data_IF_877070077178
#
_entry.id   IF_877070077178
#
_cell.length_a   1.000
_cell.length_b   1.000
_cell.length_c   1.000
_cell.angle_alpha   90.00
_cell.angle_beta   90.00
_cell.angle_gamma   90.00
#
_symmetry.space_group_name_H-M   'P 1'
#
loop_
_entity.id
_entity.type
_entity.pdbx_description
1 polymer ?
#
# COMPACT_ATOMS: atom_id res chain seq x y z
N UNK A 1 -19.42 10.39 -21.17
CA UNK A 1 -18.68 9.40 -21.85
C UNK A 1 -17.54 9.38 -22.46
N UNK A 2 -18.15 10.21 -23.51
CA UNK A 2 -16.77 10.65 -24.75
C UNK A 2 -15.62 11.07 -23.77
N UNK A 3 -15.37 11.96 -23.03
CA UNK A 3 -13.95 12.14 -22.48
C UNK A 3 -13.83 11.04 -21.88
N UNK A 4 -14.42 10.13 -20.95
CA UNK A 4 -14.45 8.99 -20.26
C UNK A 4 -13.54 7.96 -21.13
N UNK A 5 -13.87 7.74 -22.44
CA UNK A 5 -13.22 6.96 -23.15
C UNK A 5 -11.89 7.76 -23.59
N UNK A 6 -12.17 9.14 -24.47
CA UNK A 6 -10.65 9.24 -24.42
C UNK A 6 -9.49 9.33 -23.45
N UNK A 7 -10.11 9.63 -22.43
CA UNK A 7 -8.76 10.05 -21.14
C UNK A 7 -8.26 8.30 -21.20
N UNK A 8 -9.30 7.32 -21.07
CA UNK A 8 -8.21 5.93 -20.96
C UNK A 8 -8.04 5.44 -22.25
N UNK A 9 -8.35 5.63 -23.35
CA UNK A 9 -7.39 5.25 -24.87
C UNK A 9 -6.59 6.23 -24.86
N UNK A 10 -7.14 7.38 -24.91
CA UNK A 10 -5.46 8.52 -25.22
C UNK A 10 -4.59 8.89 -23.92
N UNK A 11 -5.04 9.17 -23.14
CA UNK A 11 -4.31 9.38 -21.74
C UNK A 11 -3.25 8.03 -21.29
N UNK A 12 -4.26 6.99 -20.67
CA UNK A 12 -3.40 5.92 -20.05
C UNK A 12 -3.31 4.66 -21.01
N UNK A 13 -4.10 4.86 -22.11
CA UNK A 13 -3.25 3.69 -23.24
C UNK A 13 -3.99 1.96 -23.06
N UNK A 14 -5.28 2.76 -22.86
CA UNK A 14 -6.03 1.40 -22.29
C UNK A 14 -6.27 0.36 -24.00
N UNK A 15 -6.28 -0.88 -23.99
CA UNK A 15 -6.50 -1.18 -25.30
C UNK A 15 -8.21 -1.80 -24.98
N UNK A 16 -9.03 -0.85 -25.59
CA UNK A 16 -10.61 -1.22 -25.96
C UNK A 16 -10.78 -1.27 -27.20
N UNK A 17 -10.25 -2.36 -28.39
CA UNK A 17 -10.70 -1.90 -29.32
C UNK A 17 -11.71 -3.47 -29.20
N UNK A 18 -12.13 -4.29 -28.02
CA UNK A 18 -12.76 -4.85 -28.13
C UNK A 18 -14.20 -4.56 -27.40
N UNK A 19 -14.30 -3.20 -27.19
CA UNK A 19 -15.64 -3.11 -26.43
C UNK A 19 -16.82 -2.63 -27.75
N UNK A 20 -16.90 -3.60 -28.78
CA UNK A 20 -17.72 -3.42 -29.33
C UNK A 20 -19.05 -4.23 -28.92
N UNK A 21 -20.07 -3.95 -28.63
CA UNK A 21 -21.44 -4.95 -28.40
C UNK A 21 -22.01 -5.31 -29.58
N UNK A 22 -23.40 -6.19 -29.01
CA UNK A 22 -23.84 -6.93 -30.42
C UNK A 22 -24.32 -6.34 -31.52
N UNK A 23 -24.34 -4.86 -31.88
CA UNK A 23 -24.74 -4.11 -32.28
C UNK A 23 -23.67 -4.00 -34.19
N UNK A 24 -23.71 -5.01 -34.58
CA UNK A 24 -23.82 -5.18 -35.86
C UNK A 24 -23.85 -3.62 -36.86
N UNK A 25 -22.91 -3.12 -36.70
CA UNK A 25 -22.39 -2.31 -37.91
C UNK A 25 -22.30 -0.35 -37.85
N UNK A 26 -22.12 -0.21 -36.40
CA UNK A 26 -22.17 1.25 -36.24
C UNK A 26 -20.43 1.55 -35.39
N UNK A 27 -19.81 0.86 -34.83
CA UNK A 27 -18.42 0.80 -34.27
C UNK A 27 -18.47 1.58 -33.15
N UNK A 28 -20.02 1.53 -32.70
CA UNK A 28 -20.20 2.39 -30.86
C UNK A 28 -20.29 1.79 -29.77
N UNK A 29 -20.05 2.01 -29.07
CA UNK A 29 -20.12 1.12 -27.69
C UNK A 29 -21.70 1.79 -27.11
N UNK A 30 -22.38 0.86 -26.42
CA UNK A 30 -24.03 1.11 -26.10
C UNK A 30 -24.17 1.35 -25.03
N UNK A 31 -24.88 2.67 -24.39
CA UNK A 31 -24.93 3.07 -23.33
C UNK A 31 -26.62 3.38 -23.54
N UNK A 32 -27.43 2.56 -22.54
CA UNK A 32 -28.50 2.49 -22.34
C UNK A 32 -29.16 3.45 -21.08
N UNK A 33 -30.23 4.63 -21.17
CA UNK A 33 -30.65 5.36 -20.07
C UNK A 33 -32.26 4.30 -19.24
N UNK A 34 -32.03 3.95 -18.60
CA UNK A 34 -33.35 3.34 -17.86
C UNK A 34 -33.55 3.82 -16.22
N UNK A 35 -34.78 2.94 -16.24
CA UNK A 35 -34.77 3.38 -14.92
C UNK A 35 -34.56 2.15 -13.71
N UNK A 36 -33.11 2.25 -13.31
CA UNK A 36 -32.51 1.49 -12.51
C UNK A 36 -33.38 1.31 -10.98
N UNK A 37 -33.27 -0.24 -10.21
CA UNK A 37 -33.97 0.06 -8.51
C UNK A 37 -32.90 1.11 -7.91
N UNK A 38 -33.57 1.36 -6.76
CA UNK A 38 -33.11 2.49 -6.00
C UNK A 38 -31.98 2.91 -5.36
N UNK A 39 -30.66 1.60 -5.71
CA UNK A 39 -29.35 1.57 -4.93
C UNK A 39 -28.41 1.59 -5.87
N UNK A 40 -28.94 1.43 -7.38
CA UNK A 40 -27.79 1.52 -8.13
C UNK A 40 -27.73 2.26 -9.41
N UNK A 41 -26.65 2.93 -9.37
CA UNK A 41 -26.04 4.19 -10.16
C UNK A 41 -25.90 3.78 -11.36
N UNK A 42 -25.54 2.91 -11.93
CA UNK A 42 -25.34 1.80 -13.29
C UNK A 42 -24.93 0.87 -13.32
N UNK A 43 -24.92 -0.15 -14.43
CA UNK A 43 -24.59 -1.39 -14.03
C UNK A 43 -24.28 -2.10 -15.47
N UNK A 44 -22.79 -2.24 -15.45
CA UNK A 44 -22.37 -2.96 -16.68
C UNK A 44 -22.39 -4.54 -17.00
N UNK A 45 -23.17 -4.68 -18.23
CA UNK A 45 -23.24 -6.24 -18.35
C UNK A 45 -22.13 -6.79 -19.57
N UNK A 46 -22.15 -7.75 -19.37
CA UNK A 46 -21.16 -8.26 -20.13
C UNK A 46 -21.98 -9.27 -20.94
N UNK A 47 -21.83 -9.18 -22.63
CA UNK A 47 -22.42 -10.14 -23.46
C UNK A 47 -21.65 -11.34 -23.63
N UNK A 48 -22.17 -12.06 -24.86
CA UNK A 48 -20.78 -12.94 -25.43
C UNK A 48 -19.85 -13.00 -25.36
N UNK A 49 -18.71 -13.95 -25.22
CA UNK A 49 -17.37 -13.85 -25.34
C UNK A 49 -16.48 -13.27 -27.31
N UNK A 50 -15.95 -12.49 -27.14
CA UNK A 50 -15.37 -12.35 -28.21
C UNK A 50 -15.16 -13.47 -29.29
N UNK A 51 -14.47 -14.22 -29.05
CA UNK A 51 -14.41 -15.79 -29.38
C UNK A 51 -14.89 -16.81 -28.76
N UNK A 52 -15.05 -18.23 -29.13
CA UNK A 52 -15.15 -19.18 -27.86
C UNK A 52 -13.70 -19.45 -27.78
N UNK A 53 -12.80 -19.02 -27.80
CA UNK A 53 -11.39 -19.15 -26.87
C UNK A 53 -10.79 -17.85 -26.29
N UNK A 54 -11.61 -16.73 -26.26
CA UNK A 54 -11.51 -15.30 -26.07
C UNK A 54 -11.45 -15.70 -24.04
N UNK A 55 -11.09 -14.97 -23.32
CA UNK A 55 -11.61 -14.36 -21.81
C UNK A 55 -12.15 -13.08 -21.64
N UNK A 56 -12.17 -12.77 -23.02
CA UNK A 56 -12.55 -10.97 -23.36
C UNK A 56 -14.10 -11.02 -23.60
N UNK A 57 -14.88 -10.54 -22.86
CA UNK A 57 -16.38 -10.30 -23.50
C UNK A 57 -16.55 -9.03 -23.71
N UNK A 58 -17.64 -8.81 -24.61
CA UNK A 58 -18.52 -7.23 -24.96
C UNK A 58 -19.28 -6.94 -23.29
N UNK A 59 -19.56 -5.89 -24.30
CA UNK A 59 -20.12 -5.17 -22.64
C UNK A 59 -21.43 -4.62 -23.17
N UNK A 60 -21.89 -3.70 -22.61
CA UNK A 60 -22.88 -2.71 -22.40
C UNK A 60 -23.24 -2.42 -21.37
N UNK A 61 -23.29 -0.76 -20.75
CA UNK A 61 -24.04 -0.20 -19.73
C UNK A 61 -25.13 0.21 -19.87
N UNK A 62 -26.23 -0.15 -18.89
CA UNK A 62 -27.53 0.59 -18.35
C UNK A 62 -27.25 1.56 -17.72
N UNK A 63 -27.05 2.93 -17.46
CA UNK A 63 -27.11 3.81 -16.59
C UNK A 63 -28.68 4.55 -16.05
N UNK A 64 -29.26 4.77 -14.88
CA UNK A 64 -29.76 5.43 -14.38
C UNK A 64 -30.21 6.89 -14.88
N UNK A 65 -31.88 7.31 -14.96
CA UNK A 65 -32.42 7.90 -15.60
C UNK A 65 -32.37 9.38 -14.70
N UNK A 66 -32.00 9.20 -13.32
CA UNK A 66 -32.47 10.38 -12.25
C UNK A 66 -31.29 9.87 -10.78
N UNK A 67 -30.86 10.93 -10.68
CA UNK A 67 -30.13 10.87 -9.44
C UNK A 67 -31.10 11.30 -8.19
N UNK A 68 -32.07 11.22 -8.46
CA UNK A 68 -33.39 12.08 -7.06
C UNK A 68 -33.63 11.20 -5.64
N UNK A 69 -32.94 10.06 -5.70
CA UNK A 69 -32.80 9.14 -4.04
C UNK A 69 -31.90 9.58 -3.09
N UNK A 70 -32.47 9.13 -1.59
CA UNK A 70 -31.35 9.53 -0.99
C UNK A 70 -29.83 9.06 -0.84
N UNK A 71 -29.30 7.80 -1.83
CA UNK A 71 -27.96 7.32 -1.64
C UNK A 71 -27.92 8.31 -2.77
N UNK A 72 -27.43 9.34 -3.39
CA UNK A 72 -27.20 10.21 -4.48
C UNK A 72 -26.70 11.47 -3.83
N UNK A 73 -27.18 12.21 -2.76
CA UNK A 73 -27.44 13.21 -2.58
C UNK A 73 -25.59 13.36 -1.64
N UNK A 74 -24.65 13.06 -1.74
CA UNK A 74 -23.65 13.26 -1.60
C UNK A 74 -23.06 14.41 -2.31
N UNK A 75 -22.89 14.19 -3.85
CA UNK A 75 -22.71 15.29 -4.44
C UNK A 75 -23.71 15.54 -5.52
N UNK A 76 -24.02 16.32 -6.54
CA UNK A 76 -24.28 16.65 -7.16
C UNK A 76 -24.84 15.40 -8.71
N UNK A 77 -25.97 16.25 -9.19
CA UNK A 77 -26.41 14.66 -10.12
C UNK A 77 -25.04 14.88 -11.62
N UNK A 78 -24.98 16.14 -11.34
CA UNK A 78 -23.32 16.09 -12.30
C UNK A 78 -22.34 15.36 -12.14
N UNK A 79 -22.10 15.46 -10.91
CA UNK A 79 -20.95 14.28 -10.33
C UNK A 79 -21.28 13.00 -10.24
N UNK A 80 -22.59 12.81 -9.71
CA UNK A 80 -22.91 11.33 -10.03
C UNK A 80 -22.98 10.63 -11.56
N UNK A 81 -23.02 11.86 -12.42
CA UNK A 81 -23.27 11.11 -13.75
C UNK A 81 -21.78 10.97 -14.03
N UNK A 82 -20.52 11.90 -13.57
CA UNK A 82 -19.18 11.73 -14.26
C UNK A 82 -18.66 10.47 -13.82
N UNK A 83 -18.88 10.43 -12.36
CA UNK A 83 -18.09 9.08 -11.56
C UNK A 83 -18.67 7.66 -12.07
N UNK A 84 -20.07 7.91 -12.03
CA UNK A 84 -20.53 6.75 -12.51
C UNK A 84 -19.99 6.17 -13.73
N UNK A 85 -20.14 6.91 -14.78
CA UNK A 85 -19.65 6.70 -16.45
C UNK A 85 -18.05 6.55 -16.42
N UNK A 86 -17.56 7.02 -15.41
CA UNK A 86 -15.98 6.47 -15.24
C UNK A 86 -15.79 5.69 -14.81
N UNK A 87 -16.57 4.57 -13.50
CA UNK A 87 -16.65 3.35 -13.07
C UNK A 87 -16.80 2.73 -14.07
N UNK A 88 -18.14 2.44 -14.78
CA UNK A 88 -18.92 1.76 -15.63
C UNK A 88 -18.23 1.69 -16.91
N UNK A 89 -17.48 2.44 -17.55
CA UNK A 89 -16.83 2.69 -18.51
C UNK A 89 -15.54 1.52 -18.53
N UNK A 90 -14.84 1.55 -17.26
CA UNK A 90 -14.09 0.72 -16.83
C UNK A 90 -14.02 -0.62 -16.64
N UNK A 91 -15.32 -0.91 -15.62
CA UNK A 91 -15.53 -2.08 -16.14
C UNK A 91 -15.83 -3.21 -17.52
N UNK A 92 -16.17 -1.85 -18.39
CA UNK A 92 -16.11 -1.97 -19.92
C UNK A 92 -15.05 -3.00 -20.62
N UNK A 93 -14.06 -1.82 -20.05
CA UNK A 93 -12.31 -2.15 -20.22
C UNK A 93 -11.84 -3.38 -19.49
N UNK A 94 -12.69 -3.55 -18.34
CA UNK A 94 -11.70 -4.71 -17.65
C UNK A 94 -12.40 -6.29 -18.51
N UNK A 95 -13.70 -6.19 -18.71
CA UNK A 95 -14.14 -7.25 -19.23
C UNK A 95 -13.55 -7.29 -20.65
N UNK A 96 -13.29 -6.52 -21.22
CA UNK A 96 -12.39 -6.91 -22.50
C UNK A 96 -11.22 -7.18 -22.57
N UNK A 97 -9.92 -7.22 -21.04
CA UNK A 97 -9.12 -7.95 -20.78
C UNK A 97 -9.68 -9.13 -19.72
N UNK A 98 -10.07 -9.16 -18.87
CA UNK A 98 -10.60 -10.62 -18.71
C UNK A 98 -11.97 -10.79 -17.91
N UNK A 99 -12.99 -11.27 -18.77
CA UNK A 99 -14.30 -11.48 -18.16
C UNK A 99 -14.23 -12.79 -16.79
N UNK A 100 -13.52 -13.00 -16.34
CA UNK A 100 -13.43 -13.77 -15.13
C UNK A 100 -12.33 -13.38 -14.39
N UNK A 101 -12.42 -12.37 -13.72
CA UNK A 101 -11.58 -11.69 -13.17
C UNK A 101 -12.66 -11.61 -11.49
N UNK A 102 -11.76 -11.33 -10.85
CA UNK A 102 -13.10 -11.19 -9.54
C UNK A 102 -13.13 -10.08 -9.19
N UNK A 103 -14.68 -10.30 -8.95
CA UNK A 103 -14.92 -8.72 -8.47
C UNK A 103 -14.22 -7.77 -7.51
N UNK A 104 -13.39 -8.54 -6.74
CA UNK A 104 -13.01 -7.26 -5.84
C UNK A 104 -11.88 -6.28 -6.48
N UNK A 105 -11.38 -7.15 -7.43
CA UNK A 105 -9.90 -6.50 -8.43
C UNK A 105 -11.06 -5.40 -9.25
N UNK A 106 -11.88 -5.66 -9.54
CA UNK A 106 -12.93 -5.06 -10.92
C UNK A 106 -13.31 -3.73 -9.98
N UNK A 107 -14.40 -3.62 -8.70
CA UNK A 107 -14.95 -3.17 -8.10
C UNK A 107 -13.71 -1.61 -7.39
N UNK A 108 -12.70 -2.24 -7.16
CA UNK A 108 -11.00 -1.31 -6.47
C UNK A 108 -10.73 -0.55 -7.56
N UNK A 109 -10.69 -1.66 -8.66
CA UNK A 109 -10.12 -0.71 -9.21
C UNK A 109 -10.25 0.03 -10.68
N UNK A 110 -12.24 -0.07 -10.78
CA UNK A 110 -13.11 1.67 -10.92
C UNK A 110 -13.30 1.94 -10.18
N UNK A 111 -13.46 2.06 -9.01
CA UNK A 111 -13.43 3.15 -7.69
C UNK A 111 -11.99 3.85 -7.97
N UNK A 112 -11.09 3.35 -8.11
CA UNK A 112 -9.78 3.75 -7.89
C UNK A 112 -9.40 5.04 -9.69
N UNK A 113 -10.34 4.25 -10.51
CA UNK A 113 -10.39 4.96 -11.94
C UNK A 113 -11.06 6.60 -11.49
N UNK A 114 -12.22 6.26 -10.86
CA UNK A 114 -13.23 7.21 -10.36
C UNK A 114 -12.39 9.06 -10.15
N UNK A 115 -11.59 8.60 -9.48
CA UNK A 115 -10.11 9.44 -8.67
C UNK A 115 -9.47 10.36 -9.82
N UNK A 116 -8.45 9.19 -10.68
CA UNK A 116 -7.68 9.64 -11.50
C UNK A 116 -8.44 10.41 -12.84
N UNK A 117 -9.46 10.10 -13.29
CA UNK A 117 -10.39 11.25 -14.54
C UNK A 117 -11.10 12.28 -13.57
N UNK A 118 -11.64 12.33 -12.32
CA UNK A 118 -11.87 13.01 -11.96
C UNK A 118 -11.68 13.83 -10.69
N UNK A 119 -10.36 14.11 -10.10
CA UNK A 119 -9.88 14.11 -8.63
C UNK A 119 -10.49 15.04 -7.81
N UNK A 120 -11.38 16.07 -8.74
CA UNK A 120 -12.00 16.73 -7.65
C UNK A 120 -13.55 16.52 -7.23
N UNK A 121 -13.87 15.02 -7.26
CA UNK A 121 -15.13 14.51 -7.04
C UNK A 121 -14.47 13.33 -6.24
N UNK A 122 -14.70 13.83 -5.01
CA UNK A 122 -14.08 12.45 -3.76
C UNK A 122 -15.30 11.71 -3.59
N UNK A 123 -16.35 11.42 -4.05
CA UNK A 123 -17.20 10.65 -3.70
C UNK A 123 -16.76 8.63 -2.87
N UNK A 124 -15.22 8.12 -3.45
CA UNK A 124 -14.59 7.26 -2.87
C UNK A 124 -14.38 7.39 -2.01
N UNK A 125 -14.57 8.56 -1.20
CA UNK A 125 -14.04 8.51 0.18
C UNK A 125 -15.03 8.10 0.96
N UNK A 126 -16.29 8.09 0.69
CA UNK A 126 -17.35 6.97 1.73
C UNK A 126 -17.05 5.58 1.98
N UNK A 127 -16.16 4.91 0.99
CA UNK A 127 -16.25 3.76 0.92
C UNK A 127 -15.03 3.36 2.42
N UNK A 128 -14.03 4.94 2.45
CA UNK A 128 -12.84 4.48 3.52
C UNK A 128 -13.19 4.10 4.99
N UNK A 129 -14.49 4.77 5.24
CA UNK A 129 -14.12 4.91 6.76
C UNK A 129 -14.87 3.21 7.56
N UNK A 130 -15.39 2.35 6.71
CA UNK A 130 -15.80 1.08 6.43
C UNK A 130 -14.71 0.55 6.55
N UNK A 131 -14.05 0.37 5.64
CA UNK A 131 -12.71 -0.37 4.78
C UNK A 131 -11.24 -0.08 6.33
N UNK A 132 -11.41 0.77 6.65
CA UNK A 132 -10.76 1.16 7.63
C UNK A 132 -10.78 0.58 9.34
N UNK A 133 -12.23 0.97 9.50
CA UNK A 133 -12.82 -0.25 10.51
C UNK A 133 -12.98 -1.59 10.42
N UNK A 134 -12.22 -2.16 9.25
CA UNK A 134 -12.34 -3.77 9.00
C UNK A 134 -10.85 -3.98 8.49
N UNK A 135 -10.11 -3.29 8.65
CA UNK A 135 -8.59 -4.08 8.38
C UNK A 135 -8.32 -5.64 8.64
N UNK A 136 -9.19 -5.90 9.38
CA UNK A 136 -8.82 -7.49 9.97
C UNK A 136 -9.80 -8.30 8.54
N UNK A 137 -10.20 -7.76 8.13
CA UNK A 137 -10.93 -8.46 6.61
C UNK A 137 -10.06 -8.52 5.57
N UNK A 138 -10.29 -9.50 5.06
CA UNK A 138 -8.88 -9.73 3.16
C UNK A 138 -8.89 -8.56 2.41
N UNK A 139 -8.21 -8.37 1.76
CA UNK A 139 -8.32 -7.27 0.89
C UNK A 139 -8.98 -7.28 -0.31
N UNK A 140 -9.36 -8.56 -0.53
CA UNK A 140 -9.94 -9.69 -1.50
C UNK A 140 -11.53 -9.91 -1.03
N UNK A 141 -11.98 -9.32 0.15
CA UNK A 141 -13.49 -9.67 0.48
C UNK A 141 -14.48 -9.25 -0.33
N UNK A 142 -15.14 -9.57 -1.21
CA UNK A 142 -16.27 -9.35 -2.05
C UNK A 142 -17.39 -8.56 -1.45
N UNK A 143 -17.51 -8.52 -0.26
CA UNK A 143 -18.79 -7.69 0.24
C UNK A 143 -18.51 -5.92 0.14
N UNK A 144 -19.06 -5.25 0.37
CA UNK A 144 -18.80 -3.96 0.23
C UNK A 144 -17.29 -3.53 0.91
N UNK A 145 -16.60 -4.17 1.22
CA UNK A 145 -15.26 -4.06 1.63
C UNK A 145 -14.41 -3.82 0.41
N UNK A 146 -14.94 -4.54 -0.72
CA UNK A 146 -14.06 -4.54 -1.95
C UNK A 146 -13.79 -2.77 -2.48
N UNK A 147 -14.84 -2.36 -2.28
CA UNK A 147 -14.98 -0.87 -3.05
C UNK A 147 -13.99 -0.23 -2.23
N UNK A 148 -13.96 -0.16 -0.96
CA UNK A 148 -12.86 0.22 -0.26
C UNK A 148 -11.36 0.11 -0.59
N UNK A 149 -11.13 -1.22 -0.95
CA UNK A 149 -9.89 -1.86 -1.22
C UNK A 149 -9.13 -1.18 -2.77
N UNK A 150 -9.78 0.15 -3.07
CA UNK A 150 -9.46 1.12 -3.88
C UNK A 150 -8.17 1.79 -3.34
N UNK A 151 -7.88 1.96 -2.15
CA UNK A 151 -6.55 1.98 -1.50
C UNK A 151 -5.70 1.52 -1.61
N UNK A 152 -5.55 0.23 -1.99
CA UNK A 152 -4.00 -0.53 -2.47
C UNK A 152 -4.06 -0.14 -3.59
N UNK A 153 -4.69 0.50 -4.88
CA UNK A 153 -4.33 0.95 -5.90
C UNK A 153 -4.01 2.05 -6.36
N UNK A 154 -4.46 3.39 -5.59
CA UNK A 154 -4.02 4.40 -4.95
C UNK A 154 -2.91 4.28 -4.23
N UNK A 155 -2.17 3.56 -3.42
CA UNK A 155 -0.62 3.33 -3.23
C UNK A 155 0.02 3.35 -3.97
N UNK A 156 -0.30 2.20 -5.01
CA UNK A 156 0.18 1.48 -6.06
C UNK A 156 0.67 2.43 -6.96
N UNK A 157 -0.52 3.03 -7.41
CA UNK A 157 -0.30 4.30 -8.30
C UNK A 157 0.73 5.71 -8.10
N UNK A 158 0.48 6.40 -6.50
CA UNK A 158 1.41 7.05 -6.23
C UNK A 158 3.16 6.56 -6.05
N UNK A 159 3.09 5.39 -5.87
CA UNK A 159 4.60 4.59 -5.48
C UNK A 159 5.36 3.42 -6.25
N UNK A 160 4.45 3.30 -6.82
CA UNK A 160 4.51 2.00 -7.51
C UNK A 160 4.80 1.90 -9.31
N UNK A 161 4.77 2.89 -10.07
CA UNK A 161 5.03 3.29 -11.11
C UNK A 161 3.55 3.73 -11.87
N UNK A 162 2.49 4.37 -10.78
CA UNK A 162 1.76 4.75 -11.78
C UNK A 162 0.53 4.21 -12.20
N UNK A 163 -0.20 5.00 -12.79
CA UNK A 163 -1.53 4.30 -13.55
C UNK A 163 -0.62 2.83 -14.65
N UNK A 164 0.37 3.19 -15.35
CA UNK A 164 0.83 2.24 -16.11
C UNK A 164 0.97 0.77 -15.10
N UNK A 165 1.24 0.70 -13.91
CA UNK A 165 1.34 -0.51 -13.25
C UNK A 165 0.02 -1.00 -13.08
N UNK A 166 -1.21 -0.42 -13.12
CA UNK A 166 -2.35 -1.05 -12.91
C UNK A 166 -3.12 -1.46 -14.06
N UNK A 167 -2.24 -0.40 -15.26
CA UNK A 167 -2.81 -0.95 -16.82
C UNK A 167 -2.12 -2.21 -16.80
N UNK A 168 -0.57 -2.08 -16.46
CA UNK A 168 -0.30 -3.66 -16.65
C UNK A 168 -0.82 -4.98 -16.10
N UNK A 169 -1.39 -4.32 -14.74
CA UNK A 169 -2.16 -5.31 -14.06
C UNK A 169 -2.98 -6.27 -14.83
N UNK A 170 -3.96 -5.23 -15.03
CA UNK A 170 -4.91 -5.73 -16.41
C UNK A 170 -4.29 -6.21 -17.81
N UNK A 171 -3.55 -5.69 -18.08
CA UNK A 171 -2.66 -6.66 -18.89
C UNK A 171 -2.63 -8.51 -18.90
N UNK A 172 -1.83 -8.10 -17.75
CA UNK A 172 -1.62 -10.03 -16.81
C UNK A 172 -2.51 -10.29 -16.50
N UNK A 173 -3.47 -9.88 -16.27
CA UNK A 173 -4.98 -10.61 -16.12
C UNK A 173 -5.40 -11.12 -17.38
N UNK A 174 -5.30 -10.59 -18.43
CA UNK A 174 -5.60 -10.90 -19.84
C UNK A 174 -4.38 -12.27 -20.51
N UNK A 175 -3.72 -11.89 -19.83
CA UNK A 175 -2.38 -12.81 -20.11
C UNK A 175 -2.35 -14.27 -19.46
N UNK A 176 -3.04 -14.16 -18.36
CA UNK A 176 -3.27 -15.27 -17.11
C UNK A 176 -4.46 -15.55 -17.31
N UNK A 177 -5.18 -14.74 -17.89
CA UNK A 177 -6.92 -15.62 -17.86
C UNK A 177 -7.40 -16.56 -17.86
N UNK A 178 -8.05 -17.09 -17.24
CA UNK A 178 -8.45 -18.59 -16.65
C UNK A 178 -9.43 -19.01 -16.59
N UNK A 179 -10.45 -19.51 -17.14
CA UNK A 179 -12.11 -19.73 -16.38
C UNK A 179 -11.99 -20.90 -15.28
N UNK A 180 -11.05 -21.50 -14.72
CA UNK A 180 -10.80 -22.15 -13.89
C UNK A 180 -10.36 -21.69 -12.61
N UNK A 181 -9.39 -20.91 -12.45
CA UNK A 181 -8.23 -20.59 -11.08
C UNK A 181 -8.27 -18.83 -11.11
N UNK A 182 -8.29 -18.45 -9.55
CA UNK A 182 -7.95 -17.24 -9.81
C UNK A 182 -7.00 -16.87 -10.06
N UNK A 183 -6.53 -15.48 -10.84
CA UNK A 183 -5.81 -14.87 -11.41
C UNK A 183 -5.17 -13.98 -10.71
N UNK A 184 -5.93 -13.27 -9.82
CA UNK A 184 -5.95 -11.93 -9.70
C UNK A 184 -4.57 -11.38 -8.97
N UNK A 185 -3.96 -12.25 -7.90
CA UNK A 185 -2.75 -12.33 -7.17
C UNK A 185 -1.51 -12.59 -8.05
N UNK A 186 -1.55 -13.13 -8.90
CA UNK A 186 -0.53 -13.88 -9.66
C UNK A 186 -0.37 -12.39 -11.22
N UNK A 187 -1.20 -11.84 -11.22
CA UNK A 187 -1.50 -11.05 -12.57
C UNK A 187 -0.64 -9.36 -11.32
N UNK A 188 -1.77 -9.34 -10.25
CA UNK A 188 -0.85 -8.23 -9.57
C UNK A 188 0.76 -7.94 -9.31
N UNK A 189 0.94 -9.42 -8.73
CA UNK A 189 2.64 -9.90 -8.06
C UNK A 189 3.42 -9.27 -9.38
N UNK A 190 3.01 -9.79 -10.84
CA UNK A 190 3.96 -9.65 -11.96
C UNK A 190 3.71 -8.01 -12.89
N UNK A 191 3.10 -7.78 -12.34
CA UNK A 191 2.89 -5.96 -12.80
C UNK A 191 3.65 -5.38 -11.85
N UNK A 192 3.67 -5.63 -10.39
CA UNK A 192 4.58 -5.65 -9.29
C UNK A 192 6.14 -5.64 -9.50
N UNK A 193 6.40 -6.64 -9.50
CA UNK A 193 7.78 -7.15 -10.50
C UNK A 193 8.38 -6.37 -11.02
N UNK A 194 7.45 -6.00 -12.44
CA UNK A 194 8.05 -5.24 -13.48
C UNK A 194 8.56 -3.68 -12.89
N UNK A 195 8.19 -3.18 -11.71
CA UNK A 195 8.46 -1.93 -11.01
C UNK A 195 9.56 -2.07 -9.94
N UNK A 196 10.03 -3.40 -9.82
CA UNK A 196 10.69 -3.80 -8.97
C UNK A 196 10.60 -3.79 -7.42
N UNK A 197 8.82 -4.67 -7.12
CA UNK A 197 7.65 -4.76 -6.00
C UNK A 197 7.44 -6.27 -5.81
N UNK A 198 6.39 -5.93 -5.11
CA UNK A 198 6.06 -7.56 -4.93
C UNK A 198 4.36 -7.14 -4.77
N UNK A 199 3.13 -8.58 -4.60
CA UNK A 199 1.97 -7.90 -3.76
C UNK A 199 2.20 -7.65 -2.03
N UNK A 200 3.21 -8.93 -1.68
CA UNK A 200 3.31 -8.74 -0.32
C UNK A 200 4.16 -7.13 0.19
N UNK A 201 5.07 -6.95 -0.77
CA UNK A 201 5.88 -5.43 -0.35
C UNK A 201 4.71 -4.41 -0.68
N UNK A 202 4.03 -4.44 -1.81
CA UNK A 202 3.08 -3.40 -1.29
C UNK A 202 2.19 -3.31 -0.78
N UNK A 203 1.37 -4.04 -0.27
CA UNK A 203 0.58 -4.61 0.61
C UNK A 203 0.91 -4.05 1.97
N UNK A 204 2.02 -4.57 2.64
CA UNK A 204 2.72 -3.85 3.92
C UNK A 204 3.43 -2.73 3.93
N UNK A 205 3.48 -2.24 2.75
CA UNK A 205 3.97 -0.60 3.32
C UNK A 205 2.57 -0.15 2.85
N UNK A 206 1.51 0.26 1.99
CA UNK A 206 0.03 0.44 2.44
C UNK A 206 -0.64 0.16 3.41
N UNK A 207 -0.16 -0.71 4.30
CA UNK A 207 -0.56 -0.75 5.50
C UNK A 207 0.05 0.25 6.88
N UNK A 208 1.39 0.19 6.35
CA UNK A 208 2.00 1.09 6.68
C UNK A 208 1.28 2.61 6.91
N UNK A 209 1.25 3.25 5.65
CA UNK A 209 0.69 4.26 5.04
C UNK A 209 -0.94 4.36 5.53
N UNK A 210 -1.36 3.49 5.47
CA UNK A 210 -2.50 3.23 6.10
C UNK A 210 -2.73 3.74 7.89
N UNK A 211 -1.47 3.62 8.72
CA UNK A 211 -1.35 3.72 9.82
C UNK A 211 -0.91 4.90 9.73
N UNK A 212 0.01 5.91 9.31
CA UNK A 212 0.54 6.82 9.50
C UNK A 212 -0.27 7.98 8.60
N UNK A 213 -1.00 7.62 7.90
CA UNK A 213 -2.35 8.65 6.99
C UNK A 213 -1.39 10.06 7.04
N UNK A 214 -0.81 10.53 6.17
CA UNK A 214 -0.23 11.91 5.65
C UNK A 214 0.44 11.71 4.36
N UNK A 215 0.43 13.11 3.75
CA UNK A 215 0.72 13.43 2.91
C UNK A 215 2.45 14.29 3.13
N UNK A 216 2.91 13.81 4.49
CA UNK A 216 4.21 14.97 4.78
C UNK A 216 5.40 14.05 3.93
N UNK A 217 6.47 14.57 3.40
CA UNK A 217 7.43 14.27 2.62
C UNK A 217 8.37 13.50 3.47
N UNK A 218 7.96 13.81 5.07
CA UNK A 218 9.20 12.74 5.92
C UNK A 218 8.57 11.49 6.13
N UNK A 219 7.22 11.54 5.97
CA UNK A 219 6.89 10.26 6.06
C UNK A 219 6.91 8.99 4.76
N UNK A 220 7.23 9.33 3.31
CA UNK A 220 8.12 9.19 2.34
C UNK A 220 8.97 7.60 2.32
N UNK A 221 8.13 6.32 1.73
CA UNK A 221 7.28 5.85 0.73
C UNK A 221 6.09 5.84 1.48
N UNK A 222 5.63 5.93 2.63
CA UNK A 222 4.83 5.63 3.02
C UNK A 222 3.10 6.83 3.33
N UNK A 223 2.98 7.47 1.91
CA UNK A 223 2.10 8.69 2.17
C UNK A 223 1.10 8.34 1.11
N UNK A 224 0.06 9.46 1.55
CA UNK A 224 -1.09 9.75 0.17
C UNK A 224 -1.04 11.11 0.30
N UNK A 225 -1.30 11.30 -1.17
CA UNK A 225 -1.12 12.75 -1.34
C UNK A 225 -2.33 13.86 -1.09
N UNK A 226 -3.47 12.75 -0.82
CA UNK A 226 -4.37 13.70 -0.18
C UNK A 226 -5.01 13.21 1.38
N UNK A 227 -4.49 12.60 2.27
CA UNK A 227 -3.95 11.98 3.30
C UNK A 227 -4.88 13.17 4.17
N UNK A 228 -4.54 14.52 4.11
CA UNK A 228 -5.31 15.03 5.01
C UNK A 228 -6.95 15.36 4.50
N UNK A 229 -7.49 15.26 3.44
CA UNK A 229 -8.88 15.40 3.16
C UNK A 229 -9.69 14.14 3.08
N UNK A 230 -9.10 12.71 3.24
CA UNK A 230 -9.46 11.60 3.81
C UNK A 230 -10.49 11.80 5.01
N UNK A 231 -11.54 10.97 5.15
CA UNK A 231 -12.80 11.20 6.49
C UNK A 231 -12.01 10.03 7.45
N UNK A 232 -10.52 9.51 7.67
CA UNK A 232 -10.18 9.01 8.42
C UNK A 232 -9.03 9.00 8.90
N UNK A 233 -8.47 8.77 10.18
CA UNK A 233 -7.03 8.83 10.74
C UNK A 233 -6.41 8.00 10.54
N UNK A 234 -6.71 6.94 10.46
CA UNK A 234 -6.52 5.40 10.15
C UNK A 234 -7.05 4.51 10.53
N UNK A 235 -6.42 3.04 10.71
CA UNK A 235 -6.79 1.94 11.04
C UNK A 235 -7.64 1.81 12.36
N UNK A 236 -9.14 0.75 12.73
CA UNK A 236 -8.82 0.35 13.89
C UNK A 236 -7.56 -0.29 14.26
N UNK A 237 -7.79 -0.12 15.46
CA UNK A 237 -6.70 -0.58 16.78
C UNK A 237 -7.75 -1.66 17.27
N UNK A 238 -7.09 -3.13 16.85
CA UNK A 238 -7.97 -3.94 17.84
C UNK A 238 -7.83 -4.00 19.12
N UNK A 239 -6.76 -4.02 19.73
CA UNK A 239 -6.11 -3.90 20.88
C UNK A 239 -5.29 -2.68 21.52
N UNK A 240 -5.54 -2.15 22.41
CA UNK A 240 -4.30 -1.14 23.72
C UNK A 240 -3.87 -2.06 24.57
N UNK A 241 -2.12 -1.85 23.91
CA UNK A 241 -1.71 -2.51 25.28
C UNK A 241 -0.63 -1.47 26.11
N UNK A 242 -0.75 -1.27 27.38
CA UNK A 242 -0.61 -0.14 28.22
C UNK A 242 0.87 -0.52 28.92
N UNK A 243 2.23 -0.37 28.95
CA UNK A 243 3.23 -0.76 29.44
C UNK A 243 4.21 0.14 30.46
N UNK A 244 4.36 -0.42 31.36
CA UNK A 244 4.56 0.46 32.56
C UNK A 244 6.08 0.02 32.88
N UNK A 245 6.09 -1.60 33.58
CA UNK A 245 6.70 -2.39 33.71
C UNK A 245 6.65 -3.88 33.88
N UNK A 246 5.31 -4.12 33.78
CA UNK A 246 5.14 -5.82 34.18
C UNK A 246 5.14 -6.32 32.57
N UNK A 247 5.28 -7.64 32.71
CA UNK A 247 5.19 -8.33 31.10
C UNK A 247 3.54 -8.35 30.65
N UNK A 248 3.36 -8.04 29.35
CA UNK A 248 1.97 -8.16 28.72
C UNK A 248 2.04 -9.51 27.71
N UNK A 249 1.26 -9.80 28.13
CA UNK A 249 1.30 -10.83 26.51
C UNK A 249 -0.19 -11.07 26.01
N UNK A 250 -0.21 -11.01 24.70
CA UNK A 250 -1.54 -10.88 24.30
C UNK A 250 -1.60 -11.52 23.11
N UNK A 251 -2.58 -12.61 23.01
CA UNK A 251 -2.74 -13.63 22.10
C UNK A 251 -3.90 -13.10 21.00
N UNK A 252 -4.18 -13.12 19.73
CA UNK A 252 -5.19 -13.52 18.61
C UNK A 252 -5.47 -14.57 18.10
N UNK A 253 -6.19 -15.26 17.96
CA UNK A 253 -6.30 -16.63 17.88
C UNK A 253 -6.35 -16.65 15.61
N UNK A 254 -6.97 -15.09 15.62
CA UNK A 254 -7.34 -15.44 13.98
C UNK A 254 -7.00 -14.12 13.16
N UNK A 255 -6.07 -14.23 12.35
CA UNK A 255 -5.81 -12.80 11.63
C UNK A 255 -5.98 -14.35 9.95
N UNK A 256 -7.08 -13.38 9.16
CA UNK A 256 -7.28 -13.60 7.94
C UNK A 256 -6.19 -13.89 6.79
N UNK A 257 -6.07 -14.28 5.93
CA UNK A 257 -4.82 -14.27 4.71
C UNK A 257 -5.27 -12.58 4.25
N UNK A 258 -4.41 -12.00 3.41
CA UNK A 258 -4.46 -10.55 3.07
C UNK A 258 -5.14 -9.33 3.90
N UNK A 259 -5.40 -9.90 5.26
CA UNK A 259 -5.59 -9.02 6.31
C UNK A 259 -4.40 -8.36 7.22
N UNK A 260 -4.99 -7.36 8.20
CA UNK A 260 -3.90 -6.86 9.05
C UNK A 260 -4.35 -6.51 10.71
N UNK A 261 -3.65 -6.93 11.55
CA UNK A 261 -4.21 -6.27 12.90
C UNK A 261 -3.67 -4.97 12.89
N UNK A 262 -3.98 -4.09 13.86
CA UNK A 262 -3.24 -2.55 14.63
C UNK A 262 -3.30 -2.88 16.01
N UNK A 263 -2.23 -2.58 16.60
CA UNK A 263 -2.45 -2.77 18.04
C UNK A 263 -1.75 -1.41 18.20
N UNK A 264 -2.58 -0.50 19.69
CA UNK A 264 -2.20 0.26 19.73
C UNK A 264 -1.25 0.07 21.64
N UNK A 265 0.14 1.23 21.20
CA UNK A 265 0.99 1.17 22.35
C UNK A 265 1.08 1.96 23.10
N UNK A 266 0.59 2.31 24.36
CA UNK A 266 0.85 3.31 24.81
C UNK A 266 2.43 2.28 26.00
N UNK A 267 3.65 3.13 25.80
CA UNK A 267 4.84 3.14 26.51
C UNK A 267 4.40 4.18 27.48
N UNK A 268 5.00 3.48 28.93
CA UNK A 268 5.88 4.96 29.93
C UNK A 268 7.40 4.20 30.50
N UNK A 269 7.64 3.24 29.83
CA UNK A 269 8.78 2.63 29.90
C UNK A 269 9.87 1.97 29.10
N UNK A 270 11.02 2.07 29.19
CA UNK A 270 11.97 1.20 27.58
C UNK A 270 11.36 -0.21 27.67
N UNK A 271 10.58 -1.13 26.32
CA UNK A 271 9.87 -1.66 26.43
C UNK A 271 10.62 -2.85 25.43
N UNK A 272 10.95 -4.24 25.51
CA UNK A 272 11.57 -4.83 24.56
C UNK A 272 9.62 -6.06 23.96
N UNK A 273 9.66 -5.80 22.63
CA UNK A 273 8.51 -6.34 22.28
C UNK A 273 8.82 -7.75 21.13
N UNK A 274 8.46 -8.63 21.25
CA UNK A 274 8.43 -9.91 20.49
C UNK A 274 7.04 -10.22 20.39
N UNK A 275 7.23 -10.51 19.03
CA UNK A 275 5.84 -11.22 18.44
C UNK A 275 6.27 -12.71 17.98
N UNK A 276 5.54 -13.60 18.07
CA UNK A 276 5.99 -15.39 17.72
C UNK A 276 4.32 -15.35 17.06
N UNK A 277 4.57 -16.18 15.96
CA UNK A 277 3.48 -17.00 15.42
C UNK A 277 3.59 -17.96 15.75
N UNK A 278 2.18 -18.61 16.27
CA UNK A 278 1.81 -19.92 17.36
C UNK A 278 1.44 -21.28 15.91
N UNK A 279 1.04 -20.68 15.02
CA UNK A 279 0.50 -21.63 13.79
C UNK A 279 1.59 -20.96 12.34
N UNK A 280 1.93 -22.04 11.63
CA UNK A 280 2.73 -21.71 10.08
C UNK A 280 4.06 -21.11 10.48
N UNK A 281 4.89 -20.63 9.74
CA UNK A 281 6.00 -19.81 9.42
C UNK A 281 6.65 -18.44 9.93
N UNK A 282 7.45 -18.15 10.39
CA UNK A 282 7.81 -16.63 10.47
C UNK A 282 7.88 -15.61 9.85
N UNK A 283 7.88 -16.42 8.27
CA UNK A 283 8.06 -15.55 6.96
C UNK A 283 6.26 -15.57 6.63
N UNK A 284 5.71 -16.05 7.29
CA UNK A 284 4.17 -16.01 6.60
C UNK A 284 2.68 -14.65 6.80
N UNK A 285 3.80 -13.89 7.99
CA UNK A 285 3.43 -12.55 8.71
C UNK A 285 3.79 -12.11 8.42
N UNK A 286 4.11 -10.47 8.50
CA UNK A 286 5.03 -9.32 8.17
C UNK A 286 4.51 -8.45 9.65
N UNK A 287 5.44 -8.49 10.31
CA UNK A 287 5.52 -7.21 12.09
C UNK A 287 6.37 -6.07 11.34
N UNK A 288 5.40 -4.46 12.07
CA UNK A 288 5.97 -3.79 12.27
C UNK A 288 5.26 -3.27 13.40
N UNK A 289 6.67 -1.86 13.72
CA UNK A 289 6.00 -1.35 14.48
C UNK A 289 6.46 0.40 14.07
N UNK A 290 5.25 1.15 14.34
CA UNK A 290 5.32 2.46 13.25
C UNK A 290 4.94 3.28 15.06
N UNK A 291 6.17 4.55 14.94
CA UNK A 291 5.66 5.62 15.74
C UNK A 291 5.91 7.19 15.53
N UNK A 292 4.77 7.90 15.84
CA UNK A 292 5.02 9.07 15.86
C UNK A 292 5.80 9.92 16.57
N UNK A 293 6.88 10.74 15.84
CA UNK A 293 7.40 11.74 17.15
C UNK A 293 6.85 12.43 18.12
N UNK A 294 6.69 13.46 18.82
CA UNK A 294 6.11 13.99 19.58
C UNK A 294 6.55 15.30 19.13
N UNK A 295 5.46 16.52 19.23
CA UNK A 295 5.87 18.26 18.51
C UNK A 295 6.99 17.90 17.01
N UNK A 296 6.93 16.78 16.32
CA UNK A 296 7.25 17.01 14.93
C UNK A 296 6.44 16.40 13.93
N UNK A 297 6.77 16.61 12.68
CA UNK A 297 6.00 15.03 11.64
C UNK A 297 7.00 14.36 11.18
N UNK A 298 7.76 13.59 12.35
CA UNK A 298 8.58 12.41 11.49
C UNK A 298 7.87 10.96 12.02
N UNK A 299 8.29 9.93 11.40
CA UNK A 299 7.76 8.65 12.19
C UNK A 299 9.13 7.80 11.99
N UNK A 300 8.60 6.93 12.43
CA UNK A 300 9.91 5.92 13.12
C UNK A 300 8.96 4.64 12.47
N UNK A 301 10.02 3.46 11.46
CA UNK A 301 8.93 2.39 10.78
C UNK A 301 10.00 1.65 10.98
N UNK A 302 9.75 0.40 12.01
CA UNK A 302 10.98 -1.14 12.31
C UNK A 302 9.94 -2.11 12.20
N UNK A 303 10.65 -2.92 11.01
CA UNK A 303 9.83 -4.23 10.15
C UNK A 303 10.92 -5.40 11.17
N UNK A 304 10.53 -6.28 11.74
CA UNK A 304 10.66 -7.33 12.35
C UNK A 304 9.92 -7.85 13.01
N UNK A 305 10.31 -9.08 14.55
CA UNK A 305 9.67 -9.69 15.49
C UNK A 305 9.87 -9.33 16.59
N UNK A 306 11.16 -8.47 16.60
CA UNK A 306 11.72 -8.57 18.07
C UNK A 306 11.97 -6.06 18.01
N UNK A 307 11.65 -5.59 18.91
CA UNK A 307 11.51 -4.36 19.04
C UNK A 307 12.03 -3.81 19.86
N UNK A 308 13.14 -2.92 20.38
CA UNK A 308 13.64 -2.21 21.95
C UNK A 308 12.73 -0.84 21.34
N UNK A 309 12.19 -0.46 22.42
CA UNK A 309 11.52 1.32 22.20
C UNK A 309 12.19 2.06 23.66
N UNK A 310 12.61 3.00 23.24
CA UNK A 310 12.70 3.61 24.75
C UNK A 310 11.56 5.31 24.49
N UNK A 311 10.57 5.11 25.24
CA UNK A 311 9.26 6.52 24.86
C UNK A 311 10.40 7.54 25.38
N UNK A 312 11.39 7.95 25.80
CA UNK A 312 11.92 9.04 26.79
C UNK A 312 12.43 10.07 25.09
N UNK A 313 12.11 9.31 23.96
CA UNK A 313 12.64 9.42 22.87
C UNK A 313 11.85 10.97 22.62
N UNK A 314 10.42 10.55 23.23
CA UNK A 314 9.13 11.35 22.84
C UNK A 314 8.56 11.26 21.80
N UNK A 315 7.69 10.26 22.02
CA UNK A 315 6.90 9.51 21.44
C UNK A 315 5.37 9.69 21.13
N UNK A 316 4.63 10.24 20.17
CA UNK A 316 3.13 10.96 20.52
C UNK A 316 2.10 9.71 20.36
N UNK A 317 2.37 8.67 19.32
CA UNK A 317 1.48 7.31 19.26
C UNK A 317 2.65 6.21 18.85
N UNK A 318 2.11 5.16 19.12
CA UNK A 318 2.96 3.74 18.56
C UNK A 318 1.55 3.12 18.14
N UNK A 319 1.80 1.94 16.96
CA UNK A 319 1.29 0.70 16.97
C UNK A 319 2.30 -0.26 16.23
N UNK A 320 1.60 -1.56 17.17
CA UNK A 320 2.05 -2.48 16.25
C UNK A 320 1.34 -2.90 15.15
N UNK A 321 1.81 -3.10 13.65
CA UNK A 321 1.09 -3.66 12.63
C UNK A 321 1.40 -4.94 12.57
N UNK A 322 0.25 -5.86 12.49
CA UNK A 322 0.67 -7.32 12.15
C UNK A 322 -0.03 -7.92 10.84
N UNK A 323 0.75 -8.02 9.48
CA UNK A 323 -0.06 -8.35 8.37
C UNK A 323 0.01 -9.38 8.09
N UNK A 324 -1.01 -10.52 7.53
CA UNK A 324 -0.20 -11.48 6.52
C UNK A 324 -0.18 -11.46 4.92
N UNK A 325 1.48 -11.72 5.18
CA UNK A 325 2.03 -11.52 3.86
C UNK A 325 2.29 -12.98 2.94
N UNK A 326 1.72 -14.25 3.37
CA UNK A 326 1.66 -15.62 2.67
C UNK A 326 0.24 -15.68 2.49
N UNK A 327 0.42 -16.90 1.43
CA UNK A 327 -1.46 -17.28 0.98
C UNK A 327 -1.15 -18.90 1.27
N UNK A 328 -0.55 -19.21 2.21
CA UNK A 328 0.33 -21.12 2.21
C UNK A 328 -0.87 -21.15 3.18
N UNK A 329 -2.07 -20.73 3.99
CA UNK A 329 -3.00 -20.95 4.45
C UNK A 329 -3.70 -19.81 4.92
N UNK A 330 -5.33 -20.10 5.47
CA UNK A 330 -6.23 -19.21 5.35
C UNK A 330 -6.30 -18.32 6.43
N UNK A 331 -5.48 -18.47 7.98
CA UNK A 331 -5.15 -18.33 8.59
C UNK A 331 -4.41 -18.14 9.54
N UNK A 332 -3.75 -17.34 10.60
CA UNK A 332 -3.07 -17.40 11.38
C UNK A 332 -3.27 -16.88 13.07
N UNK A 333 -2.45 -17.59 13.56
CA UNK A 333 -2.44 -16.84 15.44
C UNK A 333 -1.23 -16.95 15.83
N UNK A 334 -1.15 -15.56 16.55
CA UNK A 334 0.47 -14.56 16.48
C UNK A 334 0.21 -14.65 18.12
N UNK A 335 1.20 -14.40 18.85
CA UNK A 335 1.57 -13.52 20.37
C UNK A 335 2.24 -12.64 20.55
N UNK A 336 1.65 -11.59 20.87
CA UNK A 336 2.83 -10.37 21.34
C UNK A 336 3.19 -10.53 22.97
N UNK A 337 4.41 -10.58 23.01
CA UNK A 337 5.08 -10.10 24.54
C UNK A 337 5.81 -9.05 24.61
N UNK A 338 5.12 -8.23 25.72
CA UNK A 338 5.77 -6.85 26.08
C UNK A 338 6.24 -6.80 27.36
N UNK A 339 7.80 -6.96 27.35
CA UNK A 339 8.48 -6.95 28.83
C UNK A 339 9.59 -5.53 29.01
N UNK A 340 10.15 -5.52 30.06
CA UNK A 340 11.47 -4.32 30.25
C UNK A 340 12.54 -4.68 29.54
N UNK A 341 12.63 -3.62 28.87
CA UNK A 341 13.52 -3.22 27.30
C UNK A 341 14.77 -2.51 28.14
N UNK A 342 15.64 -2.34 26.70
CA UNK A 342 16.54 -2.03 26.82
C UNK A 342 16.36 -0.22 26.67
N UNK A 343 16.91 0.87 27.26
CA UNK A 343 17.03 2.01 26.83
C UNK A 343 17.88 2.47 25.46
N UNK A 344 16.93 2.52 24.62
CA UNK A 344 17.87 2.70 22.65
C UNK A 344 18.58 4.18 22.68
N UNK A 345 19.86 4.25 22.95
CA UNK A 345 20.84 4.95 22.47
C UNK A 345 20.59 5.79 21.16
N UNK A 346 20.15 4.66 20.27
CA UNK A 346 20.56 5.39 18.60
C UNK A 346 19.42 4.71 17.56
N UNK A 347 18.42 5.52 17.14
CA UNK A 347 17.18 4.99 16.10
C UNK A 347 18.17 5.55 15.26
N UNK A 348 17.26 4.31 14.37
CA UNK A 348 18.03 4.59 12.46
C UNK A 348 16.52 3.97 12.03
N UNK A 349 15.80 5.47 11.36
CA UNK A 349 14.92 5.09 10.93
C UNK A 349 15.26 4.72 9.60
N UNK A 350 14.15 4.33 8.79
CA UNK A 350 14.01 3.87 7.61
C UNK A 350 15.04 4.27 6.49
N UNK A 351 15.95 3.50 6.29
CA UNK A 351 16.67 3.93 5.07
C UNK A 351 15.87 3.71 3.57
N UNK A 352 15.87 4.71 2.68
CA UNK A 352 15.21 4.29 1.20
C UNK A 352 15.86 5.85 0.10
N UNK A 353 15.80 5.23 -0.51
CA UNK A 353 14.19 4.05 -1.49
C UNK A 353 15.59 3.26 -1.07
N UNK A 354 14.50 1.94 -0.77
CA UNK A 354 15.18 0.72 -0.98
C UNK A 354 14.15 -0.56 -1.11
N UNK A 355 14.01 -0.99 -2.52
CA UNK A 355 15.90 -1.26 -3.24
C UNK A 355 15.59 0.43 -3.87
N UNK A 356 16.83 0.77 -4.16
CA UNK A 356 17.26 2.53 -4.58
C UNK A 356 17.14 1.93 -6.57
N UNK A 357 16.28 2.66 -6.77
CA UNK A 357 16.03 2.62 -8.54
C UNK A 357 17.03 3.75 -8.89
N UNK A 358 17.85 3.45 -10.24
CA UNK A 358 18.90 4.71 -10.87
C UNK A 358 18.51 5.95 -11.23
N UNK A 359 16.55 6.08 -10.84
CA UNK A 359 15.96 7.55 -11.32
C UNK A 359 16.01 8.30 -10.31
N UNK A 360 16.37 8.06 -8.66
CA UNK A 360 16.51 8.49 -7.27
C UNK A 360 17.76 9.00 -7.47
N UNK A 361 17.75 10.39 -6.79
CA UNK A 361 19.09 11.19 -6.76
C UNK A 361 19.47 10.98 -5.38
N UNK A 362 19.34 10.37 -4.79
CA UNK A 362 19.71 10.89 -3.17
C UNK A 362 19.46 9.11 -2.22
N UNK A 363 20.21 8.48 -1.75
CA UNK A 363 20.26 7.27 -0.54
C UNK A 363 19.74 8.05 0.64
N UNK A 364 18.72 8.02 1.09
CA UNK A 364 18.44 8.55 2.25
C UNK A 364 18.19 7.88 3.86
N UNK A 365 18.78 8.04 4.61
CA UNK A 365 18.90 7.47 6.03
C UNK A 365 18.32 8.34 7.50
N UNK A 366 17.93 8.29 8.12
CA UNK A 366 17.46 9.40 9.08
C UNK A 366 18.02 8.97 10.94
N UNK A 367 18.76 9.41 11.76
CA UNK A 367 18.66 8.84 12.96
C UNK A 367 18.30 9.61 14.11
N UNK A 368 18.00 9.12 15.46
CA UNK A 368 17.64 9.94 16.33
C UNK A 368 18.72 9.51 17.44
N UNK A 369 19.48 10.30 18.53
CA UNK A 369 20.09 9.54 19.61
C UNK A 369 18.85 10.46 20.49
N UNK A 370 19.43 9.11 21.79
CA UNK A 370 18.77 9.68 23.45
C UNK A 370 19.95 10.55 24.02
N UNK A 371 21.17 10.30 23.67
CA UNK A 371 22.45 10.98 24.28
C UNK A 371 23.49 11.74 22.93
N UNK A 372 24.05 12.85 23.16
CA UNK A 372 24.62 13.51 21.86
C UNK A 372 25.69 12.26 22.35
N UNK A 373 26.26 11.72 20.90
CA UNK A 373 26.96 10.96 20.77
C UNK A 373 27.58 11.66 18.79
N UNK A 374 28.61 10.62 18.37
CA UNK A 374 29.37 10.49 17.36
C UNK A 374 29.22 8.92 16.74
N UNK A 375 28.44 9.47 15.51
CA UNK A 375 28.45 7.81 14.98
C UNK A 375 29.40 7.98 13.47
N UNK A 376 29.49 6.07 13.21
CA UNK A 376 30.68 6.24 11.99
C UNK A 376 29.23 5.30 11.11
N UNK A 377 29.15 5.79 10.21
CA UNK A 377 28.54 5.01 8.92
C UNK A 377 29.08 4.57 8.18
N UNK A 378 29.10 3.52 7.46
CA UNK A 378 30.19 2.23 6.66
C UNK A 378 29.00 1.32 6.24
N UNK A 379 29.57 1.74 4.59
CA UNK A 379 28.76 0.90 3.76
C UNK A 379 29.77 -0.06 3.43
N UNK A 380 29.36 -0.98 3.16
CA UNK A 380 30.02 -2.69 2.39
C UNK A 380 29.31 -3.18 1.55
N UNK A 381 29.96 -3.99 0.47
CA UNK A 381 29.66 -4.77 -0.44
C UNK A 381 29.61 -6.37 0.15
N UNK A 382 28.95 -7.15 -0.68
CA UNK A 382 28.74 -8.38 0.00
C UNK A 382 29.74 -9.28 0.07
N UNK A 383 31.03 -8.94 -0.52
CA UNK A 383 32.35 -9.87 -0.23
C UNK A 383 32.93 -9.01 1.69
N UNK A 384 32.50 -8.42 2.21
CA UNK A 384 32.66 -7.17 3.25
C UNK A 384 33.81 -6.02 3.05
N UNK A 385 33.78 -5.64 1.74
CA UNK A 385 34.94 -4.83 1.24
C UNK A 385 34.09 -3.23 1.49
N UNK A 386 34.81 -2.59 2.61
CA UNK A 386 34.09 -1.27 3.01
C UNK A 386 34.64 -0.39 1.18
N UNK A 387 33.34 0.13 1.11
CA UNK A 387 33.05 1.20 -0.06
C UNK A 387 32.84 2.62 0.09
N UNK A 388 32.49 3.01 1.48
CA UNK A 388 32.27 4.29 1.89
C UNK A 388 32.40 4.21 3.64
N UNK A 389 32.66 5.39 3.87
CA UNK A 389 32.72 5.63 5.01
C UNK A 389 32.48 7.19 5.62
N UNK A 390 31.23 7.66 6.45
CA UNK A 390 31.06 9.19 7.02
C UNK A 390 30.82 9.23 8.15
N UNK A 391 31.30 10.10 9.12
CA UNK A 391 31.00 10.19 10.61
C UNK A 391 29.67 11.57 10.61
N UNK A 392 29.08 11.22 11.64
CA UNK A 392 27.90 12.21 12.22
C UNK A 392 28.19 12.55 13.47
N UNK A 393 27.28 13.18 13.66
CA UNK A 393 27.26 13.87 15.08
C UNK A 393 25.65 13.90 15.34
N UNK A 394 25.52 13.46 16.21
CA UNK A 394 24.06 13.56 16.78
C UNK A 394 23.84 14.00 18.01
N UNK A 395 23.01 15.16 18.39
CA UNK A 395 22.42 15.85 19.22
C UNK A 395 21.04 14.80 19.76
N UNK A 396 21.36 14.83 21.40
CA UNK A 396 19.52 14.08 21.86
C UNK A 396 18.71 14.45 21.72
N UNK A 397 17.56 14.02 21.14
CA UNK A 397 16.30 14.16 20.52
C UNK A 397 15.83 15.31 18.97
N UNK A 398 17.51 15.26 18.56
CA UNK A 398 17.36 15.64 17.38
C UNK A 398 17.26 14.55 16.33
N UNK A 399 16.55 14.65 15.33
CA UNK A 399 16.59 14.09 14.19
C UNK A 399 17.98 14.65 13.04
N UNK A 400 18.56 13.57 12.37
CA UNK A 400 19.50 13.96 11.88
C UNK A 400 20.21 12.92 10.87
N UNK A 401 19.65 13.89 9.24
CA UNK A 401 19.70 13.30 8.38
C UNK A 401 20.81 13.03 7.23
N UNK A 402 21.35 11.91 7.03
CA UNK A 402 22.52 11.42 6.35
C UNK A 402 22.14 10.79 4.43
N UNK A 403 22.47 11.68 3.86
CA UNK A 403 22.24 11.37 2.02
C UNK A 403 23.67 10.66 1.57
N UNK A 404 23.66 10.13 1.16
CA UNK A 404 24.19 9.33 0.07
C UNK A 404 24.63 8.93 -1.25
N UNK A 405 24.95 9.58 -1.99
CA UNK A 405 24.99 9.79 -3.59
C UNK A 405 25.53 8.57 -4.31
N UNK A 406 25.44 7.58 -4.31
CA UNK A 406 25.92 6.25 -4.24
C UNK A 406 27.12 6.27 -5.09
N UNK A 407 28.36 7.06 -4.50
CA UNK A 407 29.50 7.00 -5.01
C UNK A 407 30.20 6.25 -3.59
N UNK A 408 31.99 5.83 -3.85
CA UNK A 408 32.41 5.47 -2.97
C UNK A 408 33.42 6.61 -2.55
N UNK A 409 34.20 6.28 -1.47
CA UNK A 409 35.37 7.35 -0.98
C UNK A 409 36.37 7.99 -2.26
N UNK A 410 36.36 7.50 -3.41
CA UNK A 410 37.00 8.16 -4.61
C UNK A 410 36.54 8.36 -5.28
N UNK A 411 35.50 8.77 -4.68
CA UNK A 411 34.05 9.48 -6.31
C UNK A 411 33.72 8.66 -7.27
N UNK A 412 34.21 7.41 -7.19
CA UNK A 412 33.24 6.39 -7.95
C UNK A 412 31.57 6.32 -7.92
N UNK A 413 30.88 5.68 -8.76
CA UNK A 413 29.83 5.35 -9.22
C UNK A 413 29.74 3.61 -8.34
N UNK A 414 28.77 3.46 -7.46
CA UNK A 414 28.98 1.70 -7.02
C UNK A 414 27.81 1.32 -8.18
N UNK A 415 28.24 0.05 -8.42
CA UNK A 415 27.28 -0.95 -9.44
C UNK A 415 26.30 -1.41 -8.28
N UNK A 416 24.97 -1.66 -9.47
CA UNK A 416 23.94 -2.70 -8.38
C UNK A 416 24.28 -3.71 -7.93
N UNK A 417 23.87 -3.27 -6.87
CA UNK A 417 23.81 -4.91 -6.01
C UNK A 417 23.38 -4.68 -4.55
N UNK A 418 23.80 -5.62 -3.78
CA UNK A 418 23.78 -5.65 -2.29
C UNK A 418 24.68 -5.31 -1.83
N UNK A 419 24.14 -4.24 -0.67
CA UNK A 419 25.00 -3.73 0.31
C UNK A 419 24.76 -3.84 1.62
N UNK A 420 25.36 -3.33 3.01
CA UNK A 420 25.28 -3.71 3.78
C UNK A 420 25.70 -2.21 4.61
N UNK A 421 24.38 -1.15 5.27
CA UNK A 421 24.93 -0.15 5.61
C UNK A 421 25.09 -0.77 7.30
N UNK A 422 26.29 -0.03 7.75
CA UNK A 422 26.59 -0.37 9.02
C UNK A 422 26.31 1.05 9.63
N UNK A 423 25.88 0.86 11.25
CA UNK A 423 26.00 2.31 11.59
C UNK A 423 26.49 1.78 13.22
N UNK A 424 27.81 2.51 13.05
CA UNK A 424 28.57 2.44 14.81
C UNK A 424 27.88 3.30 15.78
N UNK A 425 27.22 3.43 16.65
CA UNK A 425 26.90 4.54 18.01
C UNK A 425 27.92 4.39 18.75
N UNK A 426 27.76 5.03 20.21
CA UNK A 426 28.81 4.78 20.98
C UNK A 426 28.80 3.83 21.74
N UNK A 427 27.82 2.77 22.07
CA UNK A 427 27.21 1.60 22.70
C UNK A 427 26.74 0.59 21.86
N UNK A 428 25.90 0.95 20.18
CA UNK A 428 25.13 0.30 19.78
C UNK A 428 25.86 -0.21 18.22
N UNK A 429 25.81 -1.33 17.89
CA UNK A 429 25.98 -1.54 16.11
C UNK A 429 24.91 -1.65 15.52
N UNK A 430 24.56 -1.37 14.59
CA UNK A 430 22.76 -1.33 13.71
C UNK A 430 23.96 -2.07 12.28
N UNK A 431 22.94 -2.59 11.59
CA UNK A 431 23.37 -3.19 10.38
C UNK A 431 21.91 -2.96 9.24
N UNK A 432 21.74 -2.63 8.50
CA UNK A 432 20.93 -2.77 6.99
C UNK A 432 21.07 -3.11 6.22
N UNK A 433 20.64 -4.20 5.34
CA UNK A 433 20.82 -4.19 3.68
C UNK A 433 20.04 -3.64 2.93
N UNK A 434 20.94 -3.20 2.12
CA UNK A 434 20.47 -2.23 0.74
C UNK A 434 20.32 -2.90 -0.21
N UNK A 435 19.43 -2.47 -0.97
CA UNK A 435 19.48 -2.78 -2.54
C UNK A 435 19.70 -1.77 -3.27
N UNK A 436 20.22 -2.22 -4.12
CA UNK A 436 21.17 -0.68 -5.23
C UNK A 436 20.64 -1.38 -6.96
N UNK A 437 19.94 -0.71 -7.67
CA UNK A 437 19.63 -0.79 -8.93
C UNK A 437 19.72 -0.14 -9.89
N UNK A 438 21.11 -0.48 -10.59
CA UNK A 438 21.31 0.95 -11.43
C UNK A 438 20.81 0.91 -12.70
#
# INVERSE_FOLDING_TARGET
>A
FEDVYYFFKDSMGYDITFLSSQNVGNNRYDIFIDNLPTNYFAITYTTSFINQASTSCGSYIKMRNNYNGAAFQNITEQENIKITAAHEFFHAIQFSYNCYERFWLMEATAVWSEDEIYNEINDHYRYMPSWFQNSAKPIDDESSHMYGSFIFFQYVDEHLGGYETIKNIWERSRSNANSVNDVSFTSINEALESVGSSFSSALNNMRIANRIMSSHPNADPFTYLEAESYPVTGPLEIAQLYFEDQIIEYSQNYLAVNSANYIKLDLVAPAKISISILDGYVDDLFHAIVFKHKDRDAWTIRSGNNFNIDPSIGIDWATIIINSQSQNQDRWSYKTKIESGISEELIVNNTYPNPFIKNENEFISRFISTIDQNINISIYNILGKQIFKHKLVLLSGEEQEFKWNLKNNRGNKISSGIYFFEINGQNERKVKKVTILN
#
